data_IF_855482401547
#
_entry.id   IF_855482401547
#
_cell.length_a   1.000
_cell.length_b   1.000
_cell.length_c   1.000
_cell.angle_alpha   90.00
_cell.angle_beta   90.00
_cell.angle_gamma   90.00
#
_symmetry.space_group_name_H-M   'P 1'
#
loop_
_entity.id
_entity.type
_entity.pdbx_description
1 polymer ?
#
# COMPACT_ATOMS: atom_id res chain seq x y z
N UNK A 1 -17.78 4.33 -10.11
CA UNK A 1 -16.79 5.33 -8.96
C UNK A 1 -16.15 5.10 -8.23
N UNK A 2 -14.73 4.71 -7.93
CA UNK A 2 -13.83 4.65 -6.88
C UNK A 2 -13.29 5.63 -6.09
N UNK A 3 -12.92 5.92 -5.04
CA UNK A 3 -12.27 6.87 -4.48
C UNK A 3 -10.97 6.58 -3.88
N UNK A 4 -9.88 6.45 -4.29
CA UNK A 4 -8.60 5.86 -3.66
C UNK A 4 -8.34 7.17 -2.85
N UNK A 5 -7.90 6.47 -1.19
CA UNK A 5 -7.50 7.37 -0.30
C UNK A 5 -6.16 6.52 0.66
N UNK A 6 -5.83 7.40 1.68
CA UNK A 6 -4.59 6.90 2.62
C UNK A 6 -5.21 5.87 3.97
N UNK A 7 -6.83 6.06 3.78
CA UNK A 7 -7.78 5.24 4.68
C UNK A 7 -7.64 6.33 6.27
N UNK A 8 -7.34 7.26 6.23
CA UNK A 8 -7.85 8.31 7.92
C UNK A 8 -9.53 7.32 8.20
N UNK A 9 -9.85 7.79 9.04
CA UNK A 9 -10.90 7.14 9.77
C UNK A 9 -11.96 8.37 9.54
N UNK A 10 -11.67 9.71 9.01
CA UNK A 10 -12.03 10.69 9.43
C UNK A 10 -12.79 10.52 7.86
N UNK A 11 -11.80 10.70 6.71
CA UNK A 11 -11.94 10.33 5.37
C UNK A 11 -12.86 9.19 5.10
N UNK A 12 -12.74 8.57 5.68
CA UNK A 12 -13.83 7.19 5.48
C UNK A 12 -15.59 7.40 5.68
N UNK A 13 -15.96 7.97 6.97
CA UNK A 13 -16.73 8.94 7.32
C UNK A 13 -17.82 9.74 6.52
N UNK A 14 -16.68 10.51 6.14
CA UNK A 14 -17.28 11.43 5.41
C UNK A 14 -17.59 10.53 4.01
N UNK A 15 -16.90 10.17 3.03
CA UNK A 15 -17.15 9.42 2.19
C UNK A 15 -18.46 8.88 2.33
N UNK A 16 -18.69 7.98 3.03
CA UNK A 16 -19.99 7.32 3.48
C UNK A 16 -21.20 7.96 3.30
N UNK A 17 -20.96 9.89 3.94
CA UNK A 17 -22.06 10.81 3.72
C UNK A 17 -21.91 11.05 2.37
N UNK A 18 -21.17 11.62 1.73
CA UNK A 18 -21.42 12.48 0.67
C UNK A 18 -21.17 11.37 -0.47
N UNK A 19 -20.84 9.95 -0.86
CA UNK A 19 -20.67 8.98 -2.11
C UNK A 19 -21.13 8.25 -1.01
N UNK A 20 -22.15 7.85 -0.80
CA UNK A 20 -23.06 6.49 -0.21
C UNK A 20 -22.69 4.96 -0.73
N UNK A 21 -22.74 5.56 -2.35
CA UNK A 21 -22.58 4.12 -2.85
C UNK A 21 -20.90 4.17 -3.87
N UNK A 22 -19.70 4.80 -3.84
CA UNK A 22 -18.61 5.15 -4.19
C UNK A 22 -18.01 3.74 -3.70
N UNK A 23 -17.42 3.36 -3.72
CA UNK A 23 -16.18 2.23 -3.67
C UNK A 23 -15.06 2.50 -3.74
N UNK A 24 -14.67 2.42 -2.16
CA UNK A 24 -13.42 2.87 -1.25
C UNK A 24 -12.28 2.30 -2.10
N UNK A 25 -11.13 2.61 -2.29
CA UNK A 25 -9.81 2.10 -2.72
C UNK A 25 -8.73 2.17 -1.05
N UNK A 26 -8.24 1.76 -0.94
CA UNK A 26 -6.60 2.17 0.22
C UNK A 26 -5.75 2.17 -0.89
N UNK A 27 -5.16 3.54 -1.04
CA UNK A 27 -4.24 3.93 -1.46
C UNK A 27 -2.68 2.84 -1.65
N UNK A 28 -2.59 2.13 -2.62
CA UNK A 28 -1.39 0.88 -2.43
C UNK A 28 -0.02 2.05 -2.01
N UNK A 29 0.18 2.50 -2.18
CA UNK A 29 1.59 3.66 -2.26
C UNK A 29 1.50 3.85 -0.79
N UNK A 30 0.67 4.34 0.05
CA UNK A 30 0.41 3.98 1.53
C UNK A 30 1.06 3.07 2.47
N UNK A 31 0.83 2.10 1.35
CA UNK A 31 0.51 0.46 2.61
C UNK A 31 2.70 0.53 2.48
N UNK A 32 3.25 0.10 1.57
CA UNK A 32 4.61 0.08 2.11
C UNK A 32 5.41 1.24 2.68
N UNK A 33 5.23 2.35 3.02
CA UNK A 33 5.76 3.52 3.75
C UNK A 33 5.02 2.60 4.97
N UNK A 34 3.58 2.56 5.35
CA UNK A 34 3.15 2.36 6.64
C UNK A 34 3.72 1.15 7.01
N UNK A 35 4.32 0.24 6.23
CA UNK A 35 4.76 -1.27 6.69
C UNK A 35 5.97 -1.09 7.22
N UNK A 36 7.06 -0.39 6.60
CA UNK A 36 8.21 -0.05 6.58
C UNK A 36 8.38 1.12 8.04
N UNK A 37 7.21 1.82 8.24
CA UNK A 37 7.47 2.47 9.51
C UNK A 37 7.49 1.19 10.53
N UNK A 38 6.90 0.39 10.51
CA UNK A 38 6.70 -0.21 11.17
C UNK A 38 7.79 -1.65 11.89
N UNK A 39 8.80 -1.62 10.35
CA UNK A 39 9.61 -2.53 10.52
C UNK A 39 11.25 -1.96 10.07
N UNK A 40 11.12 -0.49 9.91
CA UNK A 40 12.12 -0.04 9.46
C UNK A 40 12.51 -0.28 8.18
N UNK A 41 13.77 0.30 8.07
CA UNK A 41 14.20 -0.23 6.17
C UNK A 41 15.26 -1.13 5.82
N UNK A 42 15.91 -1.35 7.11
CA UNK A 42 16.68 -2.69 6.74
C UNK A 42 16.49 -3.51 8.25
N UNK A 43 15.90 -4.30 8.32
CA UNK A 43 15.62 -5.14 9.80
C UNK A 43 16.26 -6.38 9.39
N UNK A 44 16.96 -6.25 10.58
CA UNK A 44 17.62 -7.49 10.91
C UNK A 44 16.98 -8.74 10.73
N UNK A 45 15.94 -9.22 10.99
CA UNK A 45 15.39 -10.31 10.46
C UNK A 45 15.00 -11.02 9.12
N UNK A 46 15.36 -11.87 8.93
CA UNK A 46 14.67 -12.14 7.58
C UNK A 46 13.19 -12.47 7.27
N UNK A 47 12.75 -12.46 8.05
CA UNK A 47 11.43 -12.99 8.24
C UNK A 47 10.80 -11.41 7.57
N UNK A 48 11.30 -10.13 8.43
CA UNK A 48 10.80 -9.19 8.25
C UNK A 48 11.60 -8.36 6.74
N UNK A 49 13.02 -8.85 6.26
CA UNK A 49 12.94 -8.39 5.32
C UNK A 49 12.22 -9.09 4.09
N UNK A 50 11.43 -10.52 4.32
CA UNK A 50 10.84 -10.98 3.35
C UNK A 50 9.24 -10.35 2.74
N UNK A 51 9.07 -9.75 4.34
CA UNK A 51 7.38 -8.69 4.38
C UNK A 51 7.38 -7.88 3.62
N UNK A 52 8.63 -7.20 3.44
CA UNK A 52 8.71 -5.61 2.93
C UNK A 52 8.36 -5.77 1.22
N UNK A 53 8.95 -7.46 0.70
CA UNK A 53 8.80 -7.44 -0.54
C UNK A 53 7.28 -7.27 -1.02
N UNK A 54 6.28 -7.98 -0.56
CA UNK A 54 5.32 -8.01 -1.10
C UNK A 54 4.66 -6.75 -0.80
N UNK A 55 5.08 -5.76 0.06
CA UNK A 55 4.53 -4.31 0.61
C UNK A 55 4.62 -3.93 -1.00
N UNK A 56 6.25 -3.79 -0.96
CA UNK A 56 6.92 -3.18 -2.18
C UNK A 56 6.36 -3.93 -3.65
N UNK A 57 6.04 -4.60 -4.14
CA UNK A 57 5.25 -5.74 -5.39
C UNK A 57 4.17 -4.64 -5.42
N UNK A 58 2.85 -4.28 -4.18
CA UNK A 58 1.91 -3.90 -4.44
C UNK A 58 1.30 -3.07 -5.54
N UNK A 59 2.20 -2.20 -5.68
CA UNK A 59 1.63 -1.49 -6.43
C UNK A 59 2.44 -1.76 -8.02
N UNK A 60 2.87 -3.05 -7.98
CA UNK A 60 3.03 -3.63 -9.65
C UNK A 60 1.49 -4.28 -9.79
N UNK A 61 0.67 -5.11 -8.70
CA UNK A 61 -0.18 -5.38 -9.23
C UNK A 61 -0.96 -5.30 -10.15
N UNK A 62 -1.91 -5.63 -11.28
CA UNK A 62 -2.48 -4.77 -12.48
C UNK A 62 -3.92 -5.25 -12.91
N UNK A 63 -3.92 -6.67 -12.31
CA UNK A 63 -5.15 -8.28 -12.88
C UNK A 63 -5.12 -8.93 -11.73
N UNK A 64 -6.26 -9.55 -11.69
CA UNK A 64 -6.70 -10.74 -11.05
C UNK A 64 -5.85 -11.44 -11.05
N UNK A 65 -5.01 -12.39 -11.87
CA UNK A 65 -4.01 -13.18 -11.59
C UNK A 65 -2.90 -12.70 -10.84
N UNK A 66 -2.26 -11.52 -11.13
CA UNK A 66 -1.04 -10.52 -10.25
C UNK A 66 -1.40 -10.36 -8.76
N UNK A 67 -3.02 -10.39 -8.66
CA UNK A 67 -3.42 -10.16 -7.32
C UNK A 67 -3.47 -11.32 -6.81
N UNK A 68 -4.03 -12.67 -7.32
CA UNK A 68 -4.21 -14.05 -7.06
C UNK A 68 -2.50 -14.54 -6.38
N UNK A 69 -1.73 -14.48 -7.24
CA UNK A 69 -0.30 -14.75 -7.08
C UNK A 69 0.37 -13.65 -5.73
N UNK A 70 -0.12 -12.35 -5.72
CA UNK A 70 0.89 -11.54 -5.07
C UNK A 70 -0.17 -12.07 -3.01
N UNK A 71 -1.40 -12.17 -3.01
CA UNK A 71 -2.00 -12.74 -1.81
C UNK A 71 -1.25 -14.44 -1.54
N UNK A 72 -1.15 -14.94 -2.61
CA UNK A 72 -0.08 -16.71 -2.43
C UNK A 72 0.61 -16.15 -1.43
N UNK A 73 1.77 -15.48 -2.24
CA UNK A 73 2.85 -15.01 -1.71
C UNK A 73 2.93 -14.23 -0.46
N UNK A 74 2.32 -13.41 -0.21
CA UNK A 74 1.82 -12.90 1.59
C UNK A 74 1.39 -14.89 2.19
N UNK A 75 0.40 -15.28 1.49
CA UNK A 75 0.07 -16.48 2.88
C UNK A 75 1.37 -17.49 2.69
N UNK A 76 2.08 -17.97 1.58
CA UNK A 76 3.11 -18.15 1.88
C UNK A 76 4.24 -17.92 3.04
N UNK A 77 4.14 -17.09 2.89
CA UNK A 77 5.30 -16.08 4.13
C UNK A 77 4.96 -16.27 5.37
N UNK A 78 3.56 -16.00 5.24
CA UNK A 78 2.80 -16.19 6.71
C UNK A 78 2.90 -17.56 7.39
N UNK A 79 2.70 -18.18 6.22
CA UNK A 79 2.48 -20.17 7.08
C UNK A 79 4.08 -20.48 7.51
N UNK A 80 5.14 -19.52 6.32
CA UNK A 80 6.64 -20.44 6.39
C UNK A 80 6.88 -20.01 7.87
N UNK A 81 6.61 -18.52 8.30
CA UNK A 81 7.40 -18.07 9.21
C UNK A 81 6.21 -18.02 10.39
N UNK A 82 5.32 -18.28 10.50
CA UNK A 82 4.47 -18.49 11.06
C UNK A 82 4.84 -19.32 12.86
N UNK A 83 5.35 -20.24 13.34
CA UNK A 83 6.07 -20.60 14.45
C UNK A 83 7.33 -19.55 15.11
N UNK A 84 8.19 -19.06 14.13
CA UNK A 84 8.79 -17.64 14.73
C UNK A 84 8.13 -16.92 15.00
N UNK A 85 7.12 -16.39 14.35
CA UNK A 85 5.79 -15.13 14.78
C UNK A 85 5.16 -15.62 16.21
N UNK A 86 4.84 -16.67 16.41
CA UNK A 86 4.15 -17.13 17.55
C UNK A 86 5.16 -17.57 18.76
N UNK A 87 6.73 -17.30 18.61
CA UNK A 87 7.54 -17.38 19.62
C UNK A 87 7.01 -16.08 20.82
N UNK A 88 7.30 -16.32 22.17
CA UNK A 88 7.47 -15.59 22.89
C UNK A 88 8.13 -14.99 24.44
N UNK A 89 8.10 -13.78 24.83
CA UNK A 89 8.93 -13.59 25.99
C UNK A 89 8.14 -13.26 26.91
N UNK A 90 8.93 -13.92 28.10
CA UNK A 90 8.04 -13.43 29.53
C UNK A 90 8.94 -12.08 30.16
N UNK A 91 8.45 -11.18 30.46
CA UNK A 91 8.46 -10.19 30.99
C UNK A 91 9.00 -10.25 32.40
N UNK A 92 9.73 -9.18 33.15
CA UNK A 92 10.21 -9.02 34.39
C UNK A 92 8.57 -8.98 35.37
N UNK A 93 7.27 -8.73 34.86
CA UNK A 93 6.64 -8.49 35.42
C UNK A 93 5.93 -9.61 35.28
N UNK A 94 5.82 -10.69 34.76
CA UNK A 94 5.24 -12.03 34.39
C UNK A 94 4.45 -11.92 33.20
N UNK A 95 4.80 -10.66 32.59
CA UNK A 95 3.21 -10.33 31.35
C UNK A 95 4.31 -11.18 30.35
N UNK A 96 3.33 -12.11 29.18
CA UNK A 96 3.44 -12.56 28.13
C UNK A 96 3.35 -11.90 26.99
N UNK A 97 4.49 -11.30 26.03
CA UNK A 97 4.47 -10.68 25.00
C UNK A 97 5.09 -11.42 23.80
N UNK A 98 4.67 -10.67 22.63
CA UNK A 98 5.30 -11.48 21.40
C UNK A 98 6.77 -11.04 21.20
N UNK A 99 7.59 -12.20 20.66
CA UNK A 99 9.34 -11.89 21.33
C UNK A 99 9.54 -10.78 19.96
N UNK A 100 8.48 -10.94 18.73
CA UNK A 100 8.82 -10.15 17.27
C UNK A 100 8.04 -9.22 17.17
N UNK A 101 7.16 -8.50 18.49
CA UNK A 101 6.09 -7.36 18.43
C UNK A 101 5.93 -6.55 16.94
N UNK A 102 6.95 -5.85 16.26
CA UNK A 102 7.13 -5.37 15.61
C UNK A 102 6.95 -5.90 14.30
N UNK A 103 7.33 -7.14 14.05
CA UNK A 103 6.99 -7.77 12.87
C UNK A 103 5.30 -8.31 12.94
N UNK A 104 5.04 -9.13 14.25
CA UNK A 104 3.86 -9.23 14.45
C UNK A 104 2.76 -8.44 13.93
N UNK A 105 2.65 -6.91 14.62
CA UNK A 105 2.12 -5.90 14.25
C UNK A 105 2.16 -5.73 13.01
N UNK A 106 3.50 -5.64 11.95
CA UNK A 106 3.52 -5.77 10.39
C UNK A 106 2.39 -6.42 9.77
N UNK A 107 2.79 -7.57 10.01
CA UNK A 107 1.69 -8.98 9.99
C UNK A 107 0.02 -8.58 10.15
N UNK A 108 -0.36 -8.03 11.37
CA UNK A 108 -1.75 -8.06 11.34
C UNK A 108 -2.10 -7.04 10.66
N UNK A 109 -1.90 -5.50 10.31
CA UNK A 109 -1.61 -4.56 9.72
C UNK A 109 -2.09 -4.73 8.51
N UNK A 110 -1.08 -5.90 7.53
CA UNK A 110 -1.37 -6.53 6.24
C UNK A 110 -2.57 -7.26 6.44
N UNK A 111 -3.08 -8.87 7.36
CA UNK A 111 -3.84 -8.67 7.63
C UNK A 111 -5.15 -8.51 7.61
N UNK A 112 -5.10 -7.43 8.40
CA UNK A 112 -6.02 -5.76 8.11
C UNK A 112 -6.69 -6.03 6.82
N UNK A 113 -5.45 -5.21 5.98
CA UNK A 113 -5.91 -4.91 4.78
C UNK A 113 -6.45 -5.58 4.07
N UNK A 114 -6.03 -6.91 3.58
CA UNK A 114 -6.28 -7.86 3.01
C UNK A 114 -7.87 -8.20 3.36
N UNK A 115 -8.16 -8.39 5.18
CA UNK A 115 -9.82 -8.43 4.91
C UNK A 115 -10.27 -7.72 4.58
N UNK A 116 -10.18 -6.14 4.72
CA UNK A 116 -10.67 -4.91 4.68
C UNK A 116 -11.17 -5.09 2.82
N UNK A 117 -10.57 -5.86 2.02
CA UNK A 117 -10.78 -6.05 0.95
C UNK A 117 -11.06 -4.48 0.19
N UNK A 118 -10.22 -3.51 0.58
CA UNK A 118 -9.83 -2.42 -0.25
C UNK A 118 -8.68 -1.79 -0.86
N UNK A 119 -7.95 -3.46 -1.49
CA UNK A 119 -6.68 -2.82 -2.05
C UNK A 119 -6.49 -3.15 -3.34
N UNK A 120 -7.24 -3.50 -3.74
CA UNK A 120 -7.56 -4.15 -5.20
C UNK A 120 -9.22 -3.78 -5.97
N UNK A 121 -9.85 -2.82 -5.38
CA UNK A 121 -10.79 -2.32 -5.95
C UNK A 121 -11.14 -1.68 -7.00
N UNK A 122 -9.90 -1.06 -7.37
CA UNK A 122 -10.29 -0.48 -9.32
C UNK A 122 -10.21 -1.89 -10.00
N UNK A 123 -10.39 -3.56 -9.83
CA UNK A 123 -10.32 -4.18 -10.68
C UNK A 123 -11.73 -5.26 -10.58
N UNK A 124 -12.66 -4.28 -9.34
CA UNK A 124 -14.26 -4.83 -9.32
C UNK A 124 -14.81 -4.45 -10.43
N UNK A 125 -15.30 -5.49 -11.27
CA UNK A 125 -16.13 -5.68 -12.83
C UNK A 125 -17.92 -4.22 -12.77
N UNK A 126 -17.94 -4.19 -11.09
CA UNK A 126 -19.03 -3.41 -11.13
C UNK A 126 -18.70 -2.16 -11.30
N UNK A 127 -17.42 -1.53 -11.14
CA UNK A 127 -16.87 0.12 -11.42
C UNK A 127 -17.34 0.55 -12.50
N UNK A 128 -17.42 -0.58 -13.88
CA UNK A 128 -18.15 0.44 -15.05
C UNK A 128 -16.46 0.88 -15.46
N UNK A 129 -16.32 -0.22 -16.52
CA UNK A 129 -14.85 0.34 -17.13
C UNK A 129 -15.32 1.39 -18.24
N UNK A 130 -15.90 2.76 -17.84
CA UNK A 130 -15.42 3.30 -18.99
C UNK A 130 -14.13 3.66 -19.31
N UNK A 131 -13.44 3.35 -20.44
CA UNK A 131 -12.19 3.57 -21.14
C UNK A 131 -11.37 4.08 -19.94
N UNK A 132 -10.13 3.33 -20.02
CA UNK A 132 -9.17 3.87 -19.49
C UNK A 132 -8.52 5.03 -19.82
N UNK A 133 -8.83 5.97 -18.46
CA UNK A 133 -8.52 7.54 -18.61
C UNK A 133 -6.78 6.99 -18.89
N UNK A 134 -6.11 6.85 -20.19
CA UNK A 134 -4.63 6.99 -19.84
C UNK A 134 -3.86 7.74 -19.54
N UNK A 135 -2.77 7.74 -18.21
CA UNK A 135 -1.88 8.32 -17.43
C UNK A 135 -1.71 9.69 -18.33
N UNK A 136 -1.27 10.27 -18.38
CA UNK A 136 -1.18 11.77 -18.56
C UNK A 136 0.47 11.20 -18.81
N UNK A 137 0.78 11.08 -20.37
CA UNK A 137 2.43 10.54 -20.69
C UNK A 137 3.03 12.33 -20.08
N UNK A 138 3.76 12.06 -19.29
CA UNK A 138 4.98 13.52 -18.77
C UNK A 138 5.26 13.04 -20.28
N UNK A 139 6.05 14.30 -21.11
CA UNK A 139 6.38 14.02 -22.00
C UNK A 139 7.92 13.90 -21.45
N UNK A 140 8.81 13.02 -21.82
CA UNK A 140 9.99 12.73 -21.63
C UNK A 140 11.24 13.90 -22.50
N UNK A 141 11.38 14.91 -21.47
CA UNK A 141 12.31 16.06 -21.98
C UNK A 141 13.54 15.46 -22.42
N UNK A 142 13.48 14.89 -23.29
CA UNK A 142 15.36 14.72 -24.12
C UNK A 142 15.37 16.53 -24.21
N UNK A 143 17.05 16.79 -23.13
CA UNK A 143 17.72 17.75 -23.16
C UNK A 143 18.30 18.04 -24.66
N UNK A 144 17.35 18.85 -25.75
CA UNK A 144 17.77 19.39 -27.10
C UNK A 144 18.63 20.82 -26.49
N UNK A 145 20.04 20.05 -26.56
CA UNK A 145 20.82 21.90 -26.37
C UNK A 145 20.30 22.51 -27.56
N UNK A 146 20.25 23.97 -27.28
CA UNK A 146 19.94 25.55 -27.98
C UNK A 146 19.98 26.12 -26.99
N UNK A 147 20.73 27.41 -27.42
CA UNK A 147 21.50 28.36 -26.68
C UNK A 147 20.08 29.34 -26.48
N UNK A 148 20.07 30.38 -25.16
CA UNK A 148 19.51 31.38 -24.68
C UNK A 148 18.75 32.54 -25.80
N UNK A 149 17.50 32.89 -24.92
CA UNK A 149 17.42 34.00 -24.40
C UNK A 149 16.19 34.43 -23.85
N UNK A 150 16.02 34.84 -22.80
CA UNK A 150 14.94 35.45 -21.77
C UNK A 150 14.51 36.95 -22.66
N UNK A 151 13.59 37.74 -21.72
CA UNK A 151 12.67 37.69 -20.55
C UNK A 151 11.13 37.93 -21.13
N UNK A 152 10.26 37.66 -19.80
CA UNK A 152 8.96 38.16 -19.50
C UNK A 152 7.87 37.55 -18.76
N UNK A 153 7.74 37.68 -17.91
CA UNK A 153 6.85 38.58 -16.85
C UNK A 153 5.61 37.76 -16.65
N UNK A 154 5.11 36.84 -15.80
CA UNK A 154 3.39 37.11 -14.80
C UNK A 154 3.19 35.84 -14.50
N UNK A 155 3.31 35.32 -13.29
CA UNK A 155 2.75 34.13 -12.72
C UNK A 155 1.13 35.43 -11.92
N UNK A 156 0.05 33.94 -12.16
CA UNK A 156 -1.25 34.02 -11.09
C UNK A 156 -1.47 32.90 -11.02
N UNK A 157 -1.40 32.67 -10.16
CA UNK A 157 -2.46 31.09 -9.68
C UNK A 157 -3.81 31.79 -8.87
N UNK A 158 -4.27 30.93 -9.62
CA UNK A 158 -6.21 30.82 -8.92
C UNK A 158 -5.73 28.90 -8.34
#
# INVERSE_FOLDING_TARGET
MAVVCDGSGGIRKALRHAWPHARVQRCLLHICPDIGAILGTNPRHEASRQLLRPAKELTRVKDGDAMAAWLGAYNAWELRHKDFLEQKSIWSDGSENDLHQRLVKARDTMRRRIREHTMFTFMDPGLGIGTPCRPPTTPSNQPTRASARCPGTTVVYA
#
